data_IF_647610121213
#
_entry.id   IF_647610121213
#
_cell.length_a   1.000
_cell.length_b   1.000
_cell.length_c   1.000
_cell.angle_alpha   90.00
_cell.angle_beta   90.00
_cell.angle_gamma   90.00
#
_symmetry.space_group_name_H-M   'P 1'
#
loop_
_entity.id
_entity.type
_entity.pdbx_description
1 polymer ?
#
# COMPACT_ATOMS: atom_id res chain seq x y z
N UNK A 1 10.92 -12.42 14.08
CA UNK A 1 9.42 -13.00 13.72
C UNK A 1 8.71 -13.70 14.26
N UNK A 2 8.85 -15.18 13.92
CA UNK A 2 7.80 -16.35 15.18
C UNK A 2 7.51 -15.69 15.99
N UNK A 3 8.70 -15.46 17.07
CA UNK A 3 8.43 -15.17 18.84
C UNK A 3 7.61 -14.50 18.84
N UNK A 4 7.19 -13.08 18.01
CA UNK A 4 5.94 -12.30 18.65
C UNK A 4 4.31 -13.38 18.42
N UNK A 5 4.27 -13.70 17.66
CA UNK A 5 3.56 -14.30 17.35
C UNK A 5 2.80 -15.59 18.48
N UNK A 6 4.32 -16.25 19.11
CA UNK A 6 4.33 -16.94 19.80
C UNK A 6 4.23 -16.46 21.45
N UNK A 7 4.29 -15.61 21.79
CA UNK A 7 4.38 -14.42 22.81
C UNK A 7 3.12 -14.12 22.63
N UNK A 8 1.96 -13.77 21.92
CA UNK A 8 0.49 -13.16 22.01
C UNK A 8 -0.38 -14.60 22.56
N UNK A 9 0.03 -16.00 22.03
CA UNK A 9 -0.70 -17.16 22.10
C UNK A 9 -0.23 -17.74 23.71
N UNK A 10 0.99 -17.29 24.36
CA UNK A 10 2.12 -17.86 25.26
C UNK A 10 0.97 -17.27 26.84
N UNK A 11 0.99 -15.52 26.35
CA UNK A 11 0.18 -15.05 27.24
C UNK A 11 -1.66 -15.25 27.15
N UNK A 12 -1.95 -15.71 26.69
CA UNK A 12 -3.49 -16.11 26.44
C UNK A 12 -3.03 -17.64 27.70
N UNK A 13 -2.46 -18.50 27.08
CA UNK A 13 -2.19 -19.77 27.84
C UNK A 13 -2.12 -19.47 29.66
N UNK A 14 -1.28 -18.26 29.88
CA UNK A 14 -0.96 -17.95 31.54
C UNK A 14 -2.64 -17.47 32.09
N UNK A 15 -3.06 -17.04 31.67
CA UNK A 15 -4.65 -16.95 32.43
C UNK A 15 -5.23 -18.46 32.18
N UNK A 16 -5.03 -19.65 32.13
CA UNK A 16 -5.69 -20.69 32.38
C UNK A 16 -5.48 -21.66 33.85
N UNK A 17 -4.54 -21.45 33.52
CA UNK A 17 -3.22 -21.91 34.85
C UNK A 17 -2.29 -21.06 35.21
N UNK A 18 -1.76 -21.73 36.43
CA UNK A 18 -0.84 -20.96 37.62
C UNK A 18 0.93 -21.79 36.47
N UNK A 19 0.80 -22.42 35.71
CA UNK A 19 1.97 -23.04 35.14
C UNK A 19 2.47 -21.89 34.02
N UNK A 20 3.91 -21.82 33.80
CA UNK A 20 4.82 -21.57 33.10
C UNK A 20 4.91 -22.05 31.41
N UNK A 21 4.38 -21.57 30.33
CA UNK A 21 4.68 -22.28 28.95
C UNK A 21 5.71 -20.94 28.45
N UNK A 22 6.40 -21.91 27.41
CA UNK A 22 7.20 -21.34 26.57
C UNK A 22 7.64 -21.70 25.63
N UNK A 23 7.94 -21.22 24.21
CA UNK A 23 9.18 -22.21 23.36
C UNK A 23 10.29 -21.55 23.11
N UNK A 24 10.83 -23.18 23.34
CA UNK A 24 12.50 -23.11 22.34
C UNK A 24 12.93 -23.49 21.33
N UNK A 25 14.20 -22.56 20.29
CA UNK A 25 14.58 -23.14 19.31
C UNK A 25 15.39 -24.42 18.78
N UNK A 26 15.93 -24.78 17.87
CA UNK A 26 16.60 -26.08 17.94
C UNK A 26 17.25 -26.15 18.51
N UNK A 27 17.97 -24.72 18.75
CA UNK A 27 19.48 -24.88 19.72
C UNK A 27 19.24 -24.94 21.22
N UNK A 28 18.21 -24.59 21.82
CA UNK A 28 17.34 -24.87 23.00
C UNK A 28 17.14 -23.76 23.70
N UNK A 29 17.28 -22.58 23.06
CA UNK A 29 17.36 -20.97 23.52
C UNK A 29 15.91 -20.85 23.55
N UNK A 30 15.19 -20.12 24.48
CA UNK A 30 13.82 -19.94 25.12
C UNK A 30 13.82 -18.76 24.21
N UNK A 31 12.75 -18.80 23.09
CA UNK A 31 12.54 -17.51 22.08
C UNK A 31 10.86 -16.77 22.77
N UNK A 32 10.29 -17.84 23.83
CA UNK A 32 9.14 -16.73 23.88
C UNK A 32 8.88 -17.62 25.41
N UNK A 33 8.52 -17.18 26.11
CA UNK A 33 7.65 -17.37 28.23
C UNK A 33 6.77 -16.52 28.32
N UNK A 34 6.19 -16.93 29.43
CA UNK A 34 5.50 -16.30 30.65
C UNK A 34 6.29 -15.98 31.61
N UNK A 35 7.21 -16.33 31.97
CA UNK A 35 8.21 -16.01 32.54
C UNK A 35 9.34 -15.63 31.83
N UNK A 36 9.22 -14.17 31.92
CA UNK A 36 10.15 -13.59 30.68
C UNK A 36 11.99 -13.73 31.83
N UNK A 37 11.96 -14.10 33.12
CA UNK A 37 13.49 -14.25 33.54
C UNK A 37 14.10 -15.51 33.22
N UNK A 38 13.07 -16.46 32.15
CA UNK A 38 13.76 -17.57 31.26
C UNK A 38 14.03 -17.43 29.37
N UNK A 39 14.10 -15.90 29.50
CA UNK A 39 13.66 -15.37 27.90
C UNK A 39 15.29 -15.48 27.49
N UNK A 40 16.12 -16.31 26.05
CA UNK A 40 17.16 -16.22 25.87
C UNK A 40 17.96 -17.40 26.67
N UNK A 41 17.57 -17.84 27.74
CA UNK A 41 18.45 -18.89 28.56
C UNK A 41 18.61 -20.31 27.34
N UNK A 42 19.43 -21.06 27.32
CA UNK A 42 19.80 -21.86 26.77
C UNK A 42 19.93 -23.06 27.22
N UNK A 43 18.52 -24.41 26.50
CA UNK A 43 18.57 -25.46 27.56
C UNK A 43 19.28 -26.66 26.36
N UNK A 44 19.92 -26.42 25.77
CA UNK A 44 21.20 -27.61 24.29
C UNK A 44 20.57 -28.81 24.66
N UNK A 45 20.95 -29.52 25.90
CA UNK A 45 20.36 -31.19 26.30
C UNK A 45 19.05 -30.94 26.55
N UNK A 46 17.81 -30.21 26.57
CA UNK A 46 16.27 -30.45 26.07
C UNK A 46 16.10 -30.51 24.87
N UNK A 47 16.66 -29.41 23.86
CA UNK A 47 16.54 -29.79 22.59
C UNK A 47 17.06 -30.50 21.77
N UNK A 48 17.90 -31.22 22.15
CA UNK A 48 18.74 -32.66 21.51
C UNK A 48 17.45 -33.43 21.91
N UNK A 49 17.13 -34.19 23.29
CA UNK A 49 16.20 -34.92 23.77
C UNK A 49 14.63 -34.56 23.03
N UNK A 50 14.27 -33.51 22.84
CA UNK A 50 12.91 -33.34 22.43
C UNK A 50 13.25 -33.78 20.15
N UNK A 51 14.23 -33.76 20.10
CA UNK A 51 14.48 -33.51 18.44
C UNK A 51 14.47 -34.74 17.65
N UNK A 52 15.21 -35.77 19.31
CA UNK A 52 15.13 -37.23 19.38
C UNK A 52 14.15 -38.10 19.47
N UNK A 53 12.92 -37.39 20.04
CA UNK A 53 11.84 -38.28 19.86
C UNK A 53 10.59 -37.85 19.35
N UNK A 54 11.09 -37.07 18.24
CA UNK A 54 9.91 -36.77 16.97
C UNK A 54 8.60 -36.77 17.16
N UNK A 55 7.41 -37.09 17.76
CA UNK A 55 6.03 -36.90 18.24
C UNK A 55 5.70 -37.21 19.41
N UNK A 56 6.20 -37.92 20.42
CA UNK A 56 6.02 -37.95 21.84
C UNK A 56 6.40 -36.57 22.76
N UNK A 57 5.40 -36.23 23.47
CA UNK A 57 5.58 -35.75 24.96
C UNK A 57 7.00 -35.83 25.76
N UNK A 58 7.63 -35.10 25.92
CA UNK A 58 9.16 -35.30 26.91
C UNK A 58 9.76 -35.29 27.73
N UNK A 59 9.41 -35.49 29.06
CA UNK A 59 10.08 -34.87 30.30
C UNK A 59 11.50 -34.42 30.31
N UNK A 60 11.85 -33.27 31.01
CA UNK A 60 13.18 -32.79 31.21
C UNK A 60 13.23 -32.12 31.56
N UNK A 61 13.83 -31.85 33.18
CA UNK A 61 14.19 -31.33 34.09
C UNK A 61 12.97 -30.61 34.76
N UNK A 62 12.46 -31.50 35.56
CA UNK A 62 11.05 -31.14 35.66
C UNK A 62 9.93 -29.85 34.89
N UNK A 63 10.47 -30.30 33.95
CA UNK A 63 9.27 -29.50 32.18
C UNK A 63 8.76 -30.72 30.98
N UNK A 64 7.62 -30.44 30.70
CA UNK A 64 7.47 -31.21 29.69
C UNK A 64 7.18 -30.49 28.29
N UNK A 65 8.05 -30.87 27.18
CA UNK A 65 7.97 -30.96 26.02
C UNK A 65 7.56 -31.21 25.13
N UNK A 66 7.17 -30.45 23.92
CA UNK A 66 6.60 -31.16 22.58
C UNK A 66 7.00 -30.55 21.75
N UNK A 67 7.69 -31.61 20.41
CA UNK A 67 8.51 -30.46 19.60
C UNK A 67 7.30 -30.23 18.02
N UNK A 68 7.44 -29.03 18.04
CA UNK A 68 6.43 -28.53 16.51
C UNK A 68 7.14 -28.81 15.55
N UNK A 69 7.09 -29.71 14.84
CA UNK A 69 7.98 -29.96 13.12
C UNK A 69 7.48 -29.26 12.01
N UNK A 70 8.61 -28.79 11.33
CA UNK A 70 8.27 -27.92 10.33
C UNK A 70 7.87 -28.62 8.59
N UNK A 71 8.00 -27.97 7.80
CA UNK A 71 7.58 -28.12 6.34
C UNK A 71 8.26 -29.36 6.05
N UNK A 72 9.95 -29.20 6.62
CA UNK A 72 10.81 -30.47 6.20
C UNK A 72 11.10 -32.02 6.94
N UNK A 73 9.90 -32.00 7.33
CA UNK A 73 10.27 -32.80 8.67
C UNK A 73 10.96 -32.99 9.87
N UNK A 74 11.71 -31.77 9.88
CA UNK A 74 12.74 -31.37 11.16
C UNK A 74 12.11 -30.84 12.23
N UNK A 75 12.52 -30.96 13.32
CA UNK A 75 12.50 -29.99 14.57
C UNK A 75 12.79 -28.74 14.25
N UNK A 76 11.57 -27.61 14.57
CA UNK A 76 11.99 -26.22 13.89
C UNK A 76 11.97 -25.97 15.95
N UNK A 77 10.90 -25.96 16.60
CA UNK A 77 10.82 -25.40 17.72
C UNK A 77 10.01 -26.73 18.94
N UNK A 78 10.08 -26.15 20.19
CA UNK A 78 9.54 -27.06 20.98
C UNK A 78 8.54 -26.25 21.64
N UNK A 79 7.98 -26.47 22.02
CA UNK A 79 6.53 -25.88 23.29
C UNK A 79 7.28 -26.66 24.65
N UNK A 80 7.18 -26.03 25.65
CA UNK A 80 7.34 -26.39 27.18
C UNK A 80 6.08 -25.79 27.99
N UNK A 81 6.01 -26.55 28.80
CA UNK A 81 5.18 -26.53 29.96
C UNK A 81 5.96 -26.85 31.62
N UNK A 82 5.78 -26.30 32.53
CA UNK A 82 6.63 -26.58 33.59
C UNK A 82 5.42 -27.89 34.24
N UNK A 83 6.27 -28.80 35.36
CA UNK A 83 5.89 -30.21 35.64
C UNK A 83 6.26 -30.99 34.86
N UNK A 84 6.27 -32.34 35.32
CA UNK A 84 6.08 -33.63 34.77
C UNK A 84 5.35 -34.50 34.98
N UNK A 85 4.24 -33.90 35.60
CA UNK A 85 2.90 -34.67 35.45
C UNK A 85 2.04 -34.72 34.80
N UNK A 86 0.89 -35.60 35.27
CA UNK A 86 -0.13 -35.57 33.71
C UNK A 86 -0.68 -34.68 33.58
N UNK A 87 -1.18 -33.56 34.13
CA UNK A 87 -1.75 -32.09 33.75
C UNK A 87 -0.76 -31.35 32.99
N UNK A 88 0.45 -31.71 33.40
CA UNK A 88 1.17 -30.91 32.44
C UNK A 88 1.80 -31.53 31.37
N UNK A 89 1.55 -32.66 31.02
CA UNK A 89 1.68 -33.25 29.30
C UNK A 89 0.43 -32.51 28.67
N UNK A 90 -0.95 -32.76 29.23
CA UNK A 90 -2.25 -32.54 29.12
C UNK A 90 -2.12 -30.83 28.68
N UNK A 91 -1.53 -29.94 29.52
CA UNK A 91 -1.55 -28.32 29.38
C UNK A 91 -0.40 -28.57 28.20
N UNK A 92 0.87 -29.08 28.05
CA UNK A 92 1.84 -28.76 27.16
C UNK A 92 0.89 -29.61 25.55
N UNK A 93 0.49 -30.43 25.61
CA UNK A 93 -0.36 -30.96 24.00
C UNK A 93 -1.15 -30.07 23.90
N UNK A 94 -2.43 -29.15 24.45
CA UNK A 94 -3.26 -27.77 24.31
C UNK A 94 -2.03 -26.89 23.83
N UNK A 95 -1.05 -26.79 24.50
CA UNK A 95 -0.82 -25.62 24.22
C UNK A 95 0.60 -25.71 22.71
N UNK A 96 0.63 -27.08 22.59
CA UNK A 96 1.53 -27.43 20.84
C UNK A 96 0.66 -27.09 20.56
N UNK A 97 -1.23 -26.87 20.14
CA UNK A 97 -1.94 -27.40 19.40
C UNK A 97 -1.91 -25.77 19.18
N UNK A 98 -2.36 -24.87 19.44
CA UNK A 98 -2.74 -23.66 19.62
C UNK A 98 -1.08 -22.78 19.07
N UNK A 99 0.11 -23.19 19.69
CA UNK A 99 1.24 -22.55 19.13
C UNK A 99 1.65 -22.97 17.95
N UNK A 100 1.44 -24.38 17.46
CA UNK A 100 1.70 -25.07 15.97
C UNK A 100 0.26 -24.03 14.85
N UNK A 101 -0.93 -24.30 15.46
CA UNK A 101 -1.96 -23.31 14.31
C UNK A 101 -1.64 -22.21 14.20
N UNK A 102 -1.21 -21.04 15.43
CA UNK A 102 -0.63 -19.99 15.08
C UNK A 102 0.51 -19.64 14.42
N UNK A 103 1.77 -20.70 14.47
CA UNK A 103 2.56 -20.65 13.43
C UNK A 103 2.49 -21.08 12.10
N UNK A 104 1.34 -21.90 11.54
CA UNK A 104 1.32 -22.50 10.31
C UNK A 104 0.22 -21.25 10.07
N UNK A 105 -0.59 -20.66 10.37
CA UNK A 105 -1.64 -19.30 10.22
C UNK A 105 -0.51 -17.81 9.46
N UNK A 106 0.65 -17.66 10.73
CA UNK A 106 1.55 -16.82 10.49
C UNK A 106 2.31 -17.09 8.97
N UNK A 107 2.66 -18.30 8.87
CA UNK A 107 3.57 -18.88 7.21
C UNK A 107 2.94 -18.73 6.39
N UNK A 108 1.50 -18.92 6.88
CA UNK A 108 0.43 -19.35 4.97
C UNK A 108 0.05 -17.45 4.95
N UNK A 109 -0.35 -16.60 5.67
CA UNK A 109 -0.23 -15.26 4.96
C UNK A 109 1.16 -14.87 5.06
N UNK A 110 2.37 -15.00 5.60
CA UNK A 110 3.14 -14.79 5.24
C UNK A 110 3.30 -15.11 2.91
N UNK A 111 3.71 -16.02 3.18
CA UNK A 111 3.89 -16.76 1.63
C UNK A 111 2.42 -16.17 0.62
N UNK A 112 1.15 -16.01 1.14
CA UNK A 112 0.69 -15.54 0.65
C UNK A 112 1.07 -13.79 0.23
N UNK A 113 1.28 -13.17 1.18
CA UNK A 113 1.97 -12.19 1.14
C UNK A 113 2.83 -11.82 0.61
N UNK A 114 3.99 -12.88 0.13
CA UNK A 114 5.21 -12.69 -0.52
C UNK A 114 4.93 -12.77 -1.90
N UNK A 115 3.56 -13.93 -2.13
CA UNK A 115 3.01 -14.18 -3.55
C UNK A 115 2.13 -12.84 -4.45
N UNK A 116 1.64 -12.39 -3.72
CA UNK A 116 1.07 -11.09 -4.05
C UNK A 116 2.21 -9.54 -4.17
N UNK A 117 3.01 -9.72 -3.63
CA UNK A 117 3.99 -8.91 -3.82
C UNK A 117 4.74 -9.12 -4.87
N UNK A 118 5.19 -10.33 -5.02
CA UNK A 118 6.18 -10.55 -6.33
C UNK A 118 5.36 -10.72 -7.32
N UNK A 119 3.69 -10.42 -7.43
CA UNK A 119 3.20 -10.48 -8.47
C UNK A 119 3.14 -8.68 -9.04
N UNK A 120 2.57 -7.95 -7.74
CA UNK A 120 2.53 -6.75 -8.33
C UNK A 120 3.81 -5.77 -8.57
N UNK A 121 4.77 -6.35 -8.42
CA UNK A 121 6.78 -6.28 -8.77
C UNK A 121 6.71 -6.41 -10.00
N UNK A 122 5.68 -7.59 -10.61
CA UNK A 122 6.32 -8.10 -12.10
C UNK A 122 7.56 -9.34 -11.55
N UNK A 123 7.68 -9.79 -11.03
CA UNK A 123 8.60 -11.02 -10.48
C UNK A 123 8.07 -12.20 -10.44
N UNK A 124 7.11 -13.04 -11.08
CA UNK A 124 6.78 -14.00 -11.58
C UNK A 124 6.15 -13.74 -13.09
N UNK A 125 6.15 -15.26 -13.81
CA UNK A 125 5.69 -15.48 -14.59
C UNK A 125 4.55 -15.32 -14.87
N UNK A 126 3.73 -14.90 -15.40
CA UNK A 126 2.08 -15.15 -15.88
C UNK A 126 1.45 -16.46 -15.41
N UNK A 127 2.74 -17.85 -15.90
CA UNK A 127 1.51 -19.05 -16.51
C UNK A 127 2.41 -19.55 -15.11
N UNK A 128 2.88 -18.99 -13.79
CA UNK A 128 3.49 -19.70 -12.58
C UNK A 128 2.40 -19.44 -11.82
N UNK A 129 1.61 -17.83 -12.12
CA UNK A 129 0.77 -17.36 -11.26
C UNK A 129 -0.33 -18.44 -10.72
N UNK A 130 -0.87 -19.05 -12.11
CA UNK A 130 -1.96 -19.77 -11.79
C UNK A 130 -1.82 -20.87 -11.23
N UNK A 131 -0.23 -21.49 -11.22
CA UNK A 131 0.12 -22.95 -10.26
C UNK A 131 0.11 -22.78 -8.69
N UNK A 132 1.24 -21.48 -8.38
CA UNK A 132 1.27 -20.73 -7.64
C UNK A 132 -0.23 -20.51 -6.80
N UNK A 133 -0.97 -19.73 -6.94
CA UNK A 133 -2.18 -19.40 -6.75
C UNK A 133 -3.22 -20.38 -6.12
N UNK A 134 -2.73 -21.69 -7.06
CA UNK A 134 -3.36 -23.05 -6.36
C UNK A 134 -2.85 -24.06 -5.28
N UNK A 135 -1.48 -23.99 -5.13
CA UNK A 135 -0.72 -23.91 -3.96
C UNK A 135 -1.52 -23.36 -3.29
N UNK A 136 -1.55 -22.08 -3.12
CA UNK A 136 -1.54 -21.32 -1.87
C UNK A 136 -2.76 -21.06 -1.74
N UNK A 137 -4.26 -21.75 -2.36
CA UNK A 137 -5.01 -22.07 -2.01
C UNK A 137 -6.02 -20.36 -2.10
N UNK A 138 -5.73 -19.71 -3.25
CA UNK A 138 -5.41 -18.40 -3.46
C UNK A 138 -7.00 -17.94 -4.55
N UNK A 139 -7.83 -17.50 -4.65
CA UNK A 139 -8.49 -17.09 -5.50
C UNK A 139 -7.99 -16.06 -6.54
N UNK A 140 -8.13 -16.91 -7.86
CA UNK A 140 -7.52 -16.31 -9.27
C UNK A 140 -8.53 -15.50 -9.57
N UNK A 141 -10.24 -15.30 -9.31
CA UNK A 141 -11.00 -14.50 -10.12
C UNK A 141 -11.75 -13.51 -9.08
N UNK A 142 -11.33 -13.23 -8.24
CA UNK A 142 -11.71 -12.39 -7.03
C UNK A 142 -11.18 -10.61 -7.64
N UNK A 143 -12.27 -9.55 -7.63
CA UNK A 143 -11.89 -8.26 -7.99
C UNK A 143 -11.03 -7.86 -6.98
N UNK A 144 -10.14 -7.29 -7.01
CA UNK A 144 -9.17 -6.33 -5.86
C UNK A 144 -8.63 -5.15 -7.10
N UNK A 145 -8.37 -4.40 -6.23
CA UNK A 145 -7.45 -3.09 -6.38
C UNK A 145 -6.56 -2.68 -5.71
N UNK A 146 -5.32 -1.57 -6.39
CA UNK A 146 -4.30 -1.32 -5.91
C UNK A 146 -3.92 -0.34 -5.22
N UNK A 147 -4.09 -0.22 -3.57
CA UNK A 147 -3.94 1.09 -3.59
C UNK A 147 -2.63 1.50 -3.14
N UNK A 148 -1.32 2.52 -3.30
CA UNK A 148 -0.09 2.87 -3.26
C UNK A 148 0.28 3.79 -2.00
N UNK A 149 -0.13 3.90 -1.03
CA UNK A 149 0.51 4.85 0.01
C UNK A 149 2.16 5.15 -0.06
N UNK A 150 2.42 6.65 -0.07
CA UNK A 150 3.61 7.03 -0.04
C UNK A 150 3.16 8.07 1.28
N UNK A 151 4.23 7.27 1.81
CA UNK A 151 4.48 8.67 3.30
C UNK A 151 5.42 9.55 2.56
N UNK A 152 4.73 11.13 2.97
CA UNK A 152 5.90 12.04 2.97
C UNK A 152 6.41 12.54 4.08
N UNK A 153 7.75 12.40 3.92
CA UNK A 153 9.02 12.65 5.22
C UNK A 153 9.67 11.49 5.21
N UNK A 154 9.65 11.07 6.15
CA UNK A 154 10.47 9.61 6.94
C UNK A 154 9.56 8.57 6.77
N UNK A 155 9.51 7.62 6.43
CA UNK A 155 9.09 6.21 6.57
C UNK A 155 8.61 5.67 8.20
N UNK A 156 7.35 5.36 8.71
CA UNK A 156 6.89 4.88 9.90
C UNK A 156 7.16 3.71 9.39
N UNK A 157 7.13 2.91 10.43
CA UNK A 157 7.14 1.18 10.10
C UNK A 157 5.84 0.88 10.92
N UNK A 158 5.20 1.58 11.98
CA UNK A 158 4.06 1.21 12.50
C UNK A 158 2.58 1.44 11.33
N UNK A 159 3.27 2.38 10.27
CA UNK A 159 2.09 2.11 9.14
C UNK A 159 1.56 1.31 8.88
N UNK A 160 2.61 -0.34 8.16
CA UNK A 160 2.38 -1.04 8.14
C UNK A 160 0.96 -2.33 9.04
N UNK A 161 1.48 -1.89 10.14
CA UNK A 161 0.58 -2.54 11.45
C UNK A 161 -0.64 -1.73 11.57
N UNK A 162 -0.78 -0.64 11.56
CA UNK A 162 -2.33 0.36 12.00
C UNK A 162 -2.95 -0.11 10.15
N UNK A 163 -2.22 -0.33 9.57
CA UNK A 163 -3.05 -0.39 7.96
C UNK A 163 -3.46 -1.69 8.43
N UNK A 164 -3.12 -2.67 8.48
CA UNK A 164 -3.56 -4.14 8.70
C UNK A 164 -4.28 -4.31 9.85
N UNK A 165 -4.19 -3.44 10.70
CA UNK A 165 -5.45 -3.45 11.79
C UNK A 165 -6.47 -3.29 11.21
N UNK A 166 -7.13 -2.59 10.19
CA UNK A 166 -8.00 -1.54 9.42
C UNK A 166 -8.74 -2.80 8.32
N UNK A 167 -8.64 -4.35 8.17
CA UNK A 167 -8.59 -4.64 7.38
C UNK A 167 -9.21 -6.06 8.22
N UNK A 168 -10.18 -6.84 8.15
CA UNK A 168 -10.68 -8.05 9.54
C UNK A 168 -10.09 -9.35 7.99
N UNK A 169 -10.00 -9.32 6.94
CA UNK A 169 -9.96 -9.97 6.40
C UNK A 169 -8.56 -10.45 5.79
N UNK A 170 -7.88 -10.81 6.84
CA UNK A 170 -6.05 -10.62 6.63
C UNK A 170 -5.39 -11.77 5.55
N UNK A 171 -6.04 -13.26 5.10
CA UNK A 171 -5.99 -14.28 4.08
C UNK A 171 -6.38 -13.16 2.38
N UNK A 172 -7.17 -12.55 2.62
CA UNK A 172 -7.75 -11.72 0.97
C UNK A 172 -7.43 -10.25 1.29
N UNK A 173 -6.71 -9.27 2.13
CA UNK A 173 -6.51 -7.81 1.64
C UNK A 173 -5.09 -7.99 2.40
N UNK A 174 -4.11 -7.71 1.24
CA UNK A 174 -2.57 -7.49 2.22
C UNK A 174 -2.26 -5.94 1.82
N UNK A 175 -1.20 -5.70 3.06
CA UNK A 175 -0.55 -4.70 3.38
C UNK A 175 1.16 -4.77 3.00
N UNK A 176 1.12 -4.16 2.09
CA UNK A 176 3.08 -5.03 2.14
C UNK A 176 3.86 -3.17 1.78
N UNK A 177 4.94 -3.63 3.00
CA UNK A 177 5.91 -2.50 2.64
C UNK A 177 6.48 -3.10 1.42
N UNK A 178 6.73 -1.86 0.17
CA UNK A 178 7.53 -2.03 -0.96
C UNK A 178 8.76 -1.23 -0.68
N UNK A 179 9.07 -0.23 0.43
CA UNK A 179 10.23 0.05 0.44
C UNK A 179 10.06 0.69 1.60
N UNK A 180 11.16 1.62 2.15
CA UNK A 180 11.07 2.80 3.54
C UNK A 180 9.55 3.72 3.78
N UNK A 181 9.18 4.36 2.29
CA UNK A 181 8.30 5.31 2.26
C UNK A 181 6.84 4.51 1.47
N UNK A 182 6.61 4.21 1.09
CA UNK A 182 5.80 3.01 0.06
C UNK A 182 4.98 1.98 0.64
N UNK A 183 4.13 1.91 0.63
CA UNK A 183 3.53 0.80 1.01
C UNK A 183 2.43 0.62 0.11
N UNK A 184 2.02 -0.74 -0.46
CA UNK A 184 0.96 -1.11 -1.57
C UNK A 184 0.09 -1.75 -0.47
N UNK A 185 -1.65 -1.57 -0.99
CA UNK A 185 -2.97 -2.70 -0.18
C UNK A 185 -3.09 -3.23 -1.68
N UNK A 186 -3.05 -4.15 -1.00
CA UNK A 186 -3.88 -5.02 -2.46
C UNK A 186 -5.11 -5.52 -1.70
N UNK A 187 -6.50 -5.02 -1.83
CA UNK A 187 -7.82 -5.11 -1.27
C UNK A 187 -8.42 -5.80 -2.37
N UNK A 188 -9.55 -6.75 -1.67
CA UNK A 188 -10.49 -7.51 -2.75
C UNK A 188 -11.89 -6.33 -2.44
N UNK A 189 -12.28 -6.10 -3.80
CA UNK A 189 -13.49 -5.39 -3.32
C UNK A 189 -14.41 -6.64 -3.69
N UNK A 190 -15.87 -6.07 -2.35
CA UNK A 190 -16.92 -6.98 -2.64
C UNK A 190 -18.12 -5.97 -3.26
N UNK A 191 -17.94 -4.41 -3.92
CA UNK A 191 -19.16 -3.85 -4.13
C UNK A 191 -18.64 -3.63 -6.21
N UNK A 192 -18.98 -2.42 -6.33
CA UNK A 192 -18.93 -2.12 -7.89
C UNK A 192 -17.86 -1.81 -8.46
N UNK A 193 -16.67 -1.31 -7.21
CA UNK A 193 -15.19 -1.21 -7.51
C UNK A 193 -15.58 0.58 -8.51
N UNK A 194 -16.52 0.77 -7.91
CA UNK A 194 -16.41 2.42 -9.31
C UNK A 194 -15.42 3.36 -8.31
N UNK A 195 -15.05 4.72 -8.61
CA UNK A 195 -14.20 5.11 -8.70
C UNK A 195 -14.52 5.84 -7.00
N UNK A 196 -15.54 6.19 -6.70
CA UNK A 196 -15.90 6.80 -5.77
C UNK A 196 -16.16 6.33 -4.87
N UNK A 197 -16.72 4.54 -4.92
CA UNK A 197 -16.11 3.33 -3.21
C UNK A 197 -14.39 3.46 -3.66
N UNK A 198 -13.89 3.11 -4.25
CA UNK A 198 -12.29 3.44 -4.06
C UNK A 198 -11.78 4.24 -3.24
N UNK A 199 -11.99 5.55 -3.65
CA UNK A 199 -11.97 7.19 -3.17
C UNK A 199 -12.20 6.83 -1.82
N UNK A 200 -13.41 6.19 -1.03
CA UNK A 200 -13.90 6.35 0.58
C UNK A 200 -13.11 5.37 1.00
N UNK A 201 -12.63 4.11 0.16
CA UNK A 201 -11.28 3.52 1.32
C UNK A 201 -10.04 4.00 1.68
N UNK A 202 -9.56 4.72 0.36
CA UNK A 202 -8.47 5.80 0.38
C UNK A 202 -8.66 6.50 1.39
N UNK A 203 -10.20 7.11 1.56
CA UNK A 203 -10.20 8.12 2.59
C UNK A 203 -9.59 7.97 4.23
N UNK A 204 -10.51 6.61 4.16
CA UNK A 204 -10.37 5.86 5.53
C UNK A 204 -9.27 5.38 5.70
N UNK A 205 -8.15 5.15 5.14
CA UNK A 205 -6.82 4.72 5.47
C UNK A 205 -5.74 6.50 5.29
N UNK A 206 -6.05 6.86 4.91
CA UNK A 206 -5.75 8.21 5.16
C UNK A 206 -5.72 9.30 6.55
N UNK A 207 -7.02 9.04 6.90
CA UNK A 207 -8.00 9.78 8.27
C UNK A 207 -7.32 8.84 9.06
N UNK A 208 -6.93 7.67 9.09
CA UNK A 208 -6.66 6.78 10.11
C UNK A 208 -5.35 6.60 10.62
N UNK A 209 -4.16 6.92 9.10
CA UNK A 209 -2.79 7.52 9.43
C UNK A 209 -2.68 8.30 10.13
N UNK A 210 -3.22 9.59 9.83
CA UNK A 210 -3.38 11.03 10.11
C UNK A 210 -3.95 11.24 11.37
N UNK A 211 -4.76 10.38 12.18
CA UNK A 211 -4.87 10.50 13.38
C UNK A 211 -4.17 9.73 13.95
N UNK A 212 -3.42 8.37 13.89
CA UNK A 212 -3.04 7.64 14.92
C UNK A 212 -1.26 7.99 15.24
N UNK A 213 -0.97 8.09 13.71
CA UNK A 213 0.39 8.47 13.20
C UNK A 213 1.07 9.55 12.82
N UNK A 214 0.20 10.61 12.65
CA UNK A 214 0.22 12.53 12.63
C UNK A 214 1.07 12.66 11.16
N UNK A 215 1.25 11.38 10.51
CA UNK A 215 1.61 11.13 9.52
C UNK A 215 1.37 11.74 8.06
N UNK A 216 1.84 12.19 7.06
CA UNK A 216 0.74 12.80 5.98
C UNK A 216 1.13 11.64 4.74
N UNK A 217 0.38 11.67 3.94
CA UNK A 217 0.59 10.18 2.65
C UNK A 217 -0.37 10.95 1.41
N UNK A 218 0.20 10.73 0.11
CA UNK A 218 -0.15 10.45 -0.89
C UNK A 218 -0.76 9.05 -1.45
N UNK A 219 -1.89 8.95 -1.41
CA UNK A 219 -2.36 7.63 -2.09
C UNK A 219 -2.70 7.74 -3.71
N UNK A 220 -2.48 6.66 -4.05
CA UNK A 220 -2.51 6.32 -5.50
C UNK A 220 -3.68 5.27 -5.77
N UNK A 221 -4.37 5.46 -6.61
CA UNK A 221 -5.32 3.93 -6.70
C UNK A 221 -5.57 3.59 -7.94
N UNK A 222 -4.74 2.35 -8.17
CA UNK A 222 -5.17 1.60 -9.83
C UNK A 222 -6.50 1.10 -9.79
N UNK A 223 -6.91 0.84 -11.15
CA UNK A 223 -8.51 -0.06 -11.50
C UNK A 223 -7.99 -0.93 -10.88
N UNK A 224 -9.45 -1.49 -11.20
CA UNK A 224 -9.89 -2.99 -10.07
C UNK A 224 -9.40 -3.91 -11.40
N UNK A 225 -8.58 -4.93 -10.88
CA UNK A 225 -8.14 -6.12 -11.29
C UNK A 225 -9.04 -7.13 -11.26
N UNK A 226 -9.84 -7.54 -12.56
CA UNK A 226 -10.49 -8.63 -12.08
C UNK A 226 -9.71 -10.06 -12.03
N UNK A 227 -8.59 -10.30 -12.47
CA UNK A 227 -7.52 -11.23 -12.20
C UNK A 227 -6.12 -11.11 -11.39
N UNK A 228 -5.77 -11.86 -10.70
CA UNK A 228 -4.19 -11.97 -9.96
C UNK A 228 -3.35 -11.37 -11.19
N UNK A 229 -3.31 -11.85 -12.02
CA UNK A 229 -1.78 -11.32 -13.85
C UNK A 229 -2.64 -10.15 -13.88
N UNK A 230 -3.50 -9.16 -13.84
CA UNK A 230 -3.62 -8.03 -13.52
C UNK A 230 -3.66 -6.71 -12.55
N UNK A 231 -2.65 -7.33 -11.25
CA UNK A 231 -2.61 -6.73 -10.01
C UNK A 231 -1.24 -5.83 -10.49
N UNK A 232 -0.17 -6.24 -11.36
CA UNK A 232 0.85 -5.95 -11.67
C UNK A 232 0.74 -4.50 -12.42
N UNK A 233 -0.29 -4.79 -13.22
CA UNK A 233 -1.23 -3.12 -14.23
C UNK A 233 -1.61 -2.59 -12.97
N UNK A 234 -2.52 -2.73 -12.21
CA UNK A 234 -3.09 -2.21 -10.94
C UNK A 234 -2.19 -1.02 -10.39
N UNK A 235 -1.10 -1.58 -10.04
CA UNK A 235 -0.04 -1.15 -9.11
C UNK A 235 0.71 -0.55 -9.76
N UNK A 236 1.35 -0.51 -10.99
CA UNK A 236 1.39 0.62 -11.91
C UNK A 236 0.80 1.85 -12.34
N UNK A 237 -0.25 1.43 -12.41
CA UNK A 237 -1.26 2.53 -12.37
C UNK A 237 -1.15 3.60 -10.94
N UNK A 238 -1.05 2.91 -9.98
CA UNK A 238 -1.39 3.52 -9.03
C UNK A 238 -0.17 4.32 -8.73
N UNK A 239 0.95 3.85 -9.00
CA UNK A 239 1.72 4.37 -9.08
C UNK A 239 2.07 5.80 -9.70
N UNK A 240 1.27 6.11 -11.27
CA UNK A 240 1.26 7.04 -12.12
C UNK A 240 0.28 7.61 -11.72
N UNK A 241 -0.29 7.06 -10.79
CA UNK A 241 -1.85 8.47 -10.19
C UNK A 241 -0.89 9.17 -9.05
N UNK A 242 0.03 9.15 -8.64
CA UNK A 242 0.88 9.82 -7.59
C UNK A 242 1.64 10.37 -7.93
N UNK A 243 2.58 9.96 -9.65
CA UNK A 243 3.73 10.76 -10.24
C UNK A 243 3.02 11.38 -10.95
N UNK A 244 1.78 11.28 -11.74
CA UNK A 244 0.36 12.61 -12.45
C UNK A 244 0.01 13.57 -11.11
N UNK A 245 -0.34 13.17 -10.34
CA UNK A 245 -0.74 14.02 -9.39
C UNK A 245 -0.06 14.90 -8.46
N UNK A 246 1.63 14.50 -8.69
CA UNK A 246 2.35 15.20 -8.36
C UNK A 246 2.28 16.94 -9.29
N UNK A 247 2.34 16.48 -10.34
CA UNK A 247 2.48 17.38 -11.28
C UNK A 247 0.97 18.22 -11.04
N UNK A 248 0.18 17.64 -11.72
CA UNK A 248 -0.89 18.82 -11.89
C UNK A 248 -1.94 18.84 -11.07
N UNK A 249 -1.99 18.11 -10.07
CA UNK A 249 -2.92 17.90 -9.09
C UNK A 249 -2.27 17.87 -7.38
N UNK A 250 -1.22 18.74 -6.96
CA UNK A 250 -0.57 19.09 -6.32
C UNK A 250 -1.15 19.22 -4.87
N UNK A 251 -2.46 19.48 -4.98
CA UNK A 251 -3.37 19.93 -3.63
C UNK A 251 -4.10 18.48 -3.36
N UNK A 252 -4.36 17.93 -4.12
CA UNK A 252 -4.78 16.37 -3.70
C UNK A 252 -3.89 14.92 -3.01
N UNK A 253 -4.33 14.74 -2.10
CA UNK A 253 -3.88 13.46 -1.16
C UNK A 253 -4.08 12.07 -1.59
N UNK A 254 -5.45 12.14 -2.61
CA UNK A 254 -5.78 10.84 -2.68
C UNK A 254 -5.73 11.10 -4.38
N UNK A 255 -5.74 9.95 -5.51
CA UNK A 255 -5.43 10.28 -6.82
C UNK A 255 -5.74 8.93 -7.19
N UNK A 256 -7.28 9.27 -8.33
CA UNK A 256 -7.73 7.70 -8.85
C UNK A 256 -6.72 7.66 -10.20
N UNK A 257 -6.33 6.35 -11.32
CA UNK A 257 -5.76 6.69 -12.12
C UNK A 257 -6.84 7.12 -13.04
N UNK A 258 -8.18 6.30 -12.74
CA UNK A 258 -9.43 6.91 -13.89
C UNK A 258 -9.65 8.37 -13.91
N UNK A 259 -9.23 8.84 -12.89
CA UNK A 259 -9.75 10.79 -12.93
C UNK A 259 -8.67 11.45 -13.56
N UNK A 260 -7.33 10.67 -14.11
CA UNK A 260 -6.52 11.38 -14.50
C UNK A 260 -6.41 12.17 -16.33
N UNK A 261 -7.46 11.59 -16.52
CA UNK A 261 -8.13 12.26 -17.42
C UNK A 261 -6.93 12.75 -18.86
N UNK A 262 -6.72 13.53 -19.55
CA UNK A 262 -5.39 13.44 -20.15
C UNK A 262 -4.13 14.09 -19.38
N UNK A 263 -3.70 14.13 -18.24
CA UNK A 263 -2.59 14.33 -17.67
C UNK A 263 -2.01 13.05 -17.84
N UNK A 264 -2.51 12.00 -17.79
CA UNK A 264 -1.73 10.68 -18.24
C UNK A 264 -0.97 10.52 -19.42
N UNK A 265 -1.45 11.19 -20.35
CA UNK A 265 -1.19 10.66 -21.73
C UNK A 265 0.24 12.08 -22.03
N UNK A 266 -0.48 13.21 -21.15
CA UNK A 266 0.84 14.25 -21.16
C UNK A 266 2.16 13.90 -20.60
N UNK A 267 1.91 13.19 -19.18
CA UNK A 267 3.08 12.76 -18.62
C UNK A 267 3.81 11.60 -19.39
N UNK A 268 3.19 11.06 -20.70
CA UNK A 268 3.94 9.49 -21.13
C UNK A 268 4.58 10.19 -22.10
N UNK A 269 4.91 11.61 -22.79
CA UNK A 269 4.91 12.09 -23.71
C UNK A 269 6.34 12.40 -23.92
N UNK A 270 7.40 12.46 -24.73
CA UNK A 270 8.54 12.62 -24.87
C UNK A 270 8.61 14.20 -24.71
N UNK A 271 9.50 14.65 -24.08
CA UNK A 271 10.10 16.07 -23.39
C UNK A 271 10.12 16.88 -24.37
N UNK A 272 10.90 16.16 -25.70
CA UNK A 272 11.19 17.11 -26.65
C UNK A 272 9.95 17.17 -27.68
N UNK A 273 9.16 16.56 -27.37
CA UNK A 273 7.90 16.47 -28.66
C UNK A 273 6.98 17.63 -27.59
N UNK A 274 7.07 17.67 -26.17
CA UNK A 274 6.24 18.90 -25.96
C UNK A 274 7.27 20.44 -25.76
N UNK A 275 7.89 19.86 -26.04
CA UNK A 275 8.85 21.30 -26.35
C UNK A 275 8.56 22.06 -27.86
N UNK A 276 8.45 20.93 -28.81
CA UNK A 276 8.11 21.16 -30.00
C UNK A 276 6.15 21.73 -30.15
N UNK A 277 5.67 21.18 -29.72
CA UNK A 277 4.50 21.47 -29.23
C UNK A 277 4.17 22.81 -28.63
N UNK A 278 5.17 23.03 -27.77
CA UNK A 278 4.91 24.66 -26.89
C UNK A 278 5.37 25.78 -27.89
N UNK A 279 6.50 25.71 -28.91
CA UNK A 279 7.05 26.43 -29.50
C UNK A 279 5.90 26.74 -31.04
N UNK A 280 5.45 25.36 -31.40
CA UNK A 280 4.49 25.58 -32.25
C UNK A 280 3.48 26.85 -31.80
N UNK A 281 2.97 26.21 -30.60
CA UNK A 281 1.47 26.98 -30.25
C UNK A 281 1.75 28.60 -29.66
N UNK A 282 3.09 29.04 -29.38
CA UNK A 282 3.43 30.21 -28.68
C UNK A 282 4.48 31.11 -29.48
N UNK A 283 4.15 30.67 -30.96
CA UNK A 283 5.13 31.00 -31.96
C UNK A 283 6.40 32.30 -31.54
N UNK A 284 5.46 33.02 -31.09
CA UNK A 284 6.26 34.54 -30.51
C UNK A 284 6.38 35.04 -29.28
N UNK A 285 5.86 34.82 -28.06
CA UNK A 285 5.77 35.27 -26.95
C UNK A 285 5.74 33.90 -26.08
N UNK A 286 6.57 33.38 -25.26
CA UNK A 286 6.65 32.39 -24.70
C UNK A 286 5.60 32.09 -23.46
N UNK A 287 4.95 31.31 -23.06
CA UNK A 287 4.02 31.40 -22.22
C UNK A 287 4.33 31.79 -20.63
N UNK A 288 5.58 31.89 -20.55
CA UNK A 288 6.08 32.02 -19.45
C UNK A 288 6.45 33.93 -19.06
N UNK A 289 5.62 34.64 -20.57
CA UNK A 289 5.57 35.97 -20.73
C UNK A 289 4.06 36.40 -20.19
N UNK A 290 3.55 35.18 -19.96
CA UNK A 290 2.05 35.72 -18.54
C UNK A 290 2.48 35.93 -17.48
N UNK A 291 1.95 37.06 -17.06
CA UNK A 291 1.60 37.21 -15.16
C UNK A 291 1.01 36.41 -14.31
N UNK A 292 1.10 36.62 -13.14
CA UNK A 292 0.20 35.37 -12.31
C UNK A 292 -1.17 35.83 -12.39
N UNK A 293 -1.09 37.31 -12.32
CA UNK A 293 -3.21 37.17 -12.44
C UNK A 293 -3.54 37.22 -13.76
N UNK A 294 -3.09 37.55 -14.96
CA UNK A 294 -3.12 36.55 -16.15
C UNK A 294 -3.62 34.70 -16.31
N UNK A 295 -2.71 34.53 -15.78
CA UNK A 295 -2.37 32.67 -15.52
C UNK A 295 -3.73 32.05 -14.89
N UNK A 296 -4.15 33.18 -13.43
CA UNK A 296 -4.92 33.25 -12.48
C UNK A 296 -6.71 33.27 -13.61
N UNK A 297 -6.07 34.26 -14.10
CA UNK A 297 -7.84 34.21 -14.78
C UNK A 297 -7.99 33.19 -15.78
N UNK A 298 -7.29 32.29 -16.39
CA UNK A 298 -6.88 31.65 -17.36
C UNK A 298 -7.38 30.60 -17.04
N UNK A 299 -7.07 30.22 -15.58
CA UNK A 299 -7.63 29.22 -14.46
C UNK A 299 -8.76 29.13 -14.27
N UNK A 300 -9.18 30.66 -13.85
CA UNK A 300 -10.71 30.23 -13.55
C UNK A 300 -11.35 30.55 -14.36
N UNK A 301 -11.19 30.70 -16.13
CA UNK A 301 -11.91 30.67 -16.99
C UNK A 301 -12.30 29.62 -17.35
N UNK A 302 -11.01 28.51 -17.23
CA UNK A 302 -10.99 27.09 -17.58
C UNK A 302 -12.17 26.71 -16.26
N UNK A 303 -12.13 26.48 -15.36
CA UNK A 303 -13.15 26.19 -14.20
C UNK A 303 -14.10 26.13 -14.31
N UNK A 304 -14.72 27.85 -14.94
CA UNK A 304 -15.98 28.05 -15.32
C UNK A 304 -16.71 27.65 -16.73
N UNK A 305 -16.09 26.49 -16.86
CA UNK A 305 -16.28 25.98 -18.35
C UNK A 305 -16.50 26.95 -19.30
N UNK A 306 -15.38 27.91 -19.64
CA UNK A 306 -15.59 28.81 -20.38
C UNK A 306 -16.86 30.09 -20.13
N UNK A 307 -17.34 30.04 -19.47
CA UNK A 307 -18.59 30.94 -19.18
C UNK A 307 -17.62 32.60 -18.61
N UNK A 308 -17.69 33.24 -19.17
CA UNK A 308 -17.98 34.74 -19.29
C UNK A 308 -18.17 35.63 -17.99
N UNK A 309 -19.62 35.11 -17.79
CA UNK A 309 -20.09 35.70 -16.63
C UNK A 309 -20.22 34.82 -15.39
N UNK A 310 -19.94 33.99 -15.57
CA UNK A 310 -19.71 32.88 -14.04
C UNK A 310 -18.71 33.12 -13.54
N UNK A 311 -17.54 33.56 -14.80
CA UNK A 311 -16.01 33.51 -14.35
C UNK A 311 -16.01 35.47 -14.00
N UNK A 312 -16.62 36.04 -14.24
CA UNK A 312 -16.58 37.36 -14.03
C UNK A 312 -16.99 37.71 -12.36
N UNK A 313 -18.14 37.11 -11.90
CA UNK A 313 -18.15 36.93 -10.40
C UNK A 313 -17.77 36.43 -9.74
N UNK A 314 -17.13 34.80 -10.02
CA UNK A 314 -15.84 34.48 -9.37
C UNK A 314 -14.48 35.21 -8.93
N UNK A 315 -14.60 35.92 -10.39
CA UNK A 315 -13.24 36.78 -9.79
C UNK A 315 -13.86 38.34 -9.49
N UNK A 316 -15.03 38.78 -9.01
CA UNK A 316 -15.36 39.37 -8.58
C UNK A 316 -14.65 41.14 -8.95
N UNK A 317 -15.44 41.06 -10.78
CA UNK A 317 -14.53 41.75 -11.84
C UNK A 317 -15.98 41.90 -12.61
N UNK A 318 -16.27 43.20 -13.43
CA UNK A 318 -17.00 43.36 -14.30
C UNK A 318 -16.62 42.89 -15.53
N UNK A 319 -17.91 42.39 -16.67
CA UNK A 319 -17.69 41.47 -17.29
C UNK A 319 -16.75 42.08 -18.31
N UNK A 320 -17.34 43.10 -18.26
CA UNK A 320 -15.90 43.88 -19.57
C UNK A 320 -14.78 44.13 -19.11
N UNK A 321 -14.17 43.86 -17.68
CA UNK A 321 -13.24 43.96 -17.58
C UNK A 321 -12.60 42.37 -17.82
N UNK A 322 -13.34 41.28 -17.61
CA UNK A 322 -13.01 39.99 -17.82
C UNK A 322 -12.89 39.77 -19.61
N UNK A 323 -13.66 40.56 -20.11
CA UNK A 323 -13.78 40.36 -22.27
C UNK A 323 -11.84 40.71 -22.25
N UNK A 324 -11.93 42.10 -21.42
CA UNK A 324 -10.93 42.92 -22.05
C UNK A 324 -9.15 41.68 -21.42
N UNK A 325 -8.89 41.50 -20.47
CA UNK A 325 -8.63 40.16 -19.73
C UNK A 325 -8.63 39.19 -21.30
N UNK A 326 -9.53 38.55 -21.55
CA UNK A 326 -9.51 37.73 -22.50
C UNK A 326 -8.88 38.31 -24.29
N UNK A 327 -9.48 39.36 -24.14
CA UNK A 327 -8.63 40.32 -25.50
C UNK A 327 -7.11 40.26 -25.35
N UNK A 328 -6.59 40.43 -24.43
CA UNK A 328 -5.47 41.11 -23.80
C UNK A 328 -4.58 39.13 -24.03
N UNK A 329 -5.10 38.26 -23.41
CA UNK A 329 -4.76 37.30 -24.12
C UNK A 329 -4.39 36.73 -25.29
N UNK A 330 -5.92 36.46 -26.11
CA UNK A 330 -5.22 36.62 -27.52
C UNK A 330 -4.47 37.40 -27.93
N UNK A 331 -4.16 38.61 -27.72
CA UNK A 331 -2.95 39.36 -28.29
C UNK A 331 -1.77 38.57 -28.37
N UNK A 332 -1.86 38.69 -27.25
CA UNK A 332 -0.38 37.97 -26.80
C UNK A 332 0.26 36.23 -27.25
N UNK A 333 -1.28 35.53 -27.44
CA UNK A 333 -0.85 33.94 -27.31
C UNK A 333 -1.35 33.86 -28.98
N UNK A 334 -2.09 34.71 -29.56
CA UNK A 334 -2.80 34.14 -30.69
C UNK A 334 -3.86 33.51 -30.50
N UNK A 335 -4.59 32.71 -29.19
CA UNK A 335 -5.56 32.37 -29.34
C UNK A 335 -6.98 32.96 -28.19
N UNK A 336 -7.56 32.70 -29.07
CA UNK A 336 -8.95 33.36 -28.71
C UNK A 336 -9.17 32.18 -27.28
N UNK A 337 -9.31 32.24 -26.50
CA UNK A 337 -10.07 31.53 -25.32
C UNK A 337 -11.71 31.20 -25.07
N UNK A 338 -12.53 31.68 -26.02
CA UNK A 338 -13.70 32.32 -25.81
C UNK A 338 -13.61 30.47 -27.13
N UNK A 339 -13.09 30.72 -28.12
CA UNK A 339 -13.13 29.16 -29.20
C UNK A 339 -12.85 28.05 -28.57
N UNK A 340 -13.71 27.06 -28.35
CA UNK A 340 -13.69 25.89 -28.26
C UNK A 340 -12.35 24.98 -28.41
N UNK A 341 -11.44 25.20 -29.81
CA UNK A 341 -10.39 24.21 -30.12
C UNK A 341 -9.20 25.22 -29.91
N UNK A 342 -9.23 26.30 -29.32
CA UNK A 342 -8.31 27.50 -29.10
C UNK A 342 -8.09 27.03 -27.57
N UNK A 343 -9.49 26.98 -26.90
CA UNK A 343 -9.66 27.31 -25.62
C UNK A 343 -8.56 25.48 -25.36
N UNK A 344 -8.99 24.85 -25.79
CA UNK A 344 -8.23 23.06 -25.78
C UNK A 344 -6.77 22.88 -25.54
N UNK A 345 -6.03 23.62 -27.20
CA UNK A 345 -4.89 23.90 -27.29
C UNK A 345 -4.29 24.67 -26.07
N UNK A 346 -4.86 25.73 -25.31
CA UNK A 346 -4.40 26.32 -24.79
C UNK A 346 -4.22 25.70 -23.27
N UNK A 347 -5.36 24.90 -23.13
CA UNK A 347 -5.22 23.61 -21.68
C UNK A 347 -4.39 23.05 -21.50
N UNK A 348 -4.76 22.34 -22.87
CA UNK A 348 -3.06 21.47 -23.48
C UNK A 348 -1.77 21.72 -23.12
N UNK A 349 -1.54 23.18 -23.75
CA UNK A 349 -0.25 23.80 -23.44
C UNK A 349 0.27 23.64 -22.11
N UNK A 350 -0.84 24.37 -21.03
CA UNK A 350 -0.61 24.88 -19.89
C UNK A 350 0.21 23.55 -18.77
N UNK A 351 -0.35 22.68 -19.52
CA UNK A 351 -0.52 21.22 -18.73
C UNK A 351 0.91 20.58 -19.25
N UNK A 352 1.07 20.93 -20.82
CA UNK A 352 2.88 20.38 -20.92
C UNK A 352 3.29 21.32 -20.75
N UNK A 353 3.31 22.43 -20.25
CA UNK A 353 4.51 22.99 -19.49
C UNK A 353 4.69 23.23 -17.88
N UNK A 354 3.20 23.12 -17.16
CA UNK A 354 4.00 22.25 -15.95
C UNK A 354 4.31 20.28 -15.98
N UNK A 355 4.24 19.93 -16.83
CA UNK A 355 4.83 18.80 -16.96
C UNK A 355 6.64 19.03 -16.97
N UNK A 356 7.01 19.74 -18.24
CA UNK A 356 8.44 20.11 -18.16
C UNK A 356 9.10 20.62 -17.09
N UNK A 357 8.32 21.89 -16.39
CA UNK A 357 8.55 22.56 -15.54
C UNK A 357 9.09 21.41 -13.80
N UNK A 358 8.33 20.20 -13.86
CA UNK A 358 8.28 19.15 -13.26
C UNK A 358 9.70 18.58 -13.37
N UNK A 359 9.92 18.14 -14.57
CA UNK A 359 10.99 17.52 -15.23
C UNK A 359 12.60 18.19 -15.20
N UNK A 360 12.34 19.55 -14.61
CA UNK A 360 13.87 20.40 -14.89
C UNK A 360 14.06 20.54 -13.21
N UNK A 361 13.14 20.00 -12.15
CA UNK A 361 13.72 20.73 -11.15
C UNK A 361 14.27 18.68 -10.11
N UNK A 362 13.81 17.80 -11.02
CA UNK A 362 14.35 16.66 -10.54
C UNK A 362 15.77 16.68 -11.02
#
# INVERSE_FOLDING_TARGET
MSNSVFQSVIIQLKEITDRSFGVIDTEGTVVSCTDMSLLGERWSDAALKVGNASDSVVTFGQKTFKAIIGNSNYFEYAVFCTGDDESARGYCQLAYIALNDAKTFYEEKHDRGTFVKNIIMDNILPGDIYIRAKELHFATDAPRAVFLIRQVGHGDVATVDVLSGMFSDKLQDFVLSINETDIAVVKQISGAGTPEELEKIASAMEETLKNELRIRTVIGIGTVAEHLRELADSYKEAQTAIDVGKVFDTEKSIINYENLGIGRLIYQLPTTLCEIFLSEVFKKNSIDSLDQETLFTINKFFENNLNVSETSRKLFVHRNTLVYRLEKIKKLTGLDLRQFDHAIVFKVALMVRKYLSSRETR
#
